data_IF_086325746529
#
_entry.id   IF_086325746529
#
_cell.length_a   1.000
_cell.length_b   1.000
_cell.length_c   1.000
_cell.angle_alpha   90.00
_cell.angle_beta   90.00
_cell.angle_gamma   90.00
#
_symmetry.space_group_name_H-M   'P 1'
#
loop_
_entity.id
_entity.type
_entity.pdbx_description
1 polymer ?
#
# COMPACT_ATOMS: atom_id res chain seq x y z
N UNK A 1 -3.14 5.55 16.12
CA UNK A 1 -2.75 4.91 14.51
C UNK A 1 -1.23 5.19 13.66
N UNK A 2 -0.38 4.01 13.25
CA UNK A 2 0.68 4.27 13.02
C UNK A 2 0.86 4.94 11.22
N UNK A 3 1.40 6.06 11.02
CA UNK A 3 1.63 6.56 9.72
C UNK A 3 3.43 6.40 9.22
N UNK A 4 3.01 6.18 7.85
CA UNK A 4 3.97 5.59 7.17
C UNK A 4 4.59 7.08 6.20
N UNK A 5 5.90 7.55 6.43
CA UNK A 5 6.16 8.42 5.61
C UNK A 5 7.58 8.56 4.54
N UNK A 6 6.47 8.79 3.60
CA UNK A 6 7.18 8.24 1.72
C UNK A 6 9.10 8.75 1.81
N UNK A 7 9.67 9.58 2.76
CA UNK A 7 10.80 9.91 3.05
C UNK A 7 10.73 11.40 2.10
N UNK A 8 12.22 11.63 1.63
CA UNK A 8 12.46 13.07 0.85
C UNK A 8 11.61 13.30 -0.58
N UNK A 9 11.73 12.04 -1.05
CA UNK A 9 10.97 11.75 -2.11
C UNK A 9 9.31 12.43 -2.25
N UNK A 10 9.40 12.56 -1.04
CA UNK A 10 7.22 12.89 -1.04
C UNK A 10 7.25 13.40 0.10
N UNK A 11 7.70 14.65 0.49
CA UNK A 11 7.76 15.26 1.79
C UNK A 11 6.11 15.60 1.87
N UNK A 12 5.79 15.09 2.99
CA UNK A 12 4.69 15.72 3.51
C UNK A 12 3.49 14.30 3.14
N UNK A 13 3.92 13.66 2.14
CA UNK A 13 2.89 12.47 1.88
C UNK A 13 2.63 11.61 3.36
N UNK A 14 2.03 11.53 3.81
CA UNK A 14 1.92 9.82 5.17
C UNK A 14 0.89 8.63 4.66
N UNK A 15 0.86 7.78 4.29
CA UNK A 15 0.38 6.34 4.61
C UNK A 15 -0.01 5.88 5.82
N UNK A 16 -1.58 5.20 6.12
CA UNK A 16 -2.12 4.83 7.33
C UNK A 16 -1.54 3.72 7.00
N UNK A 17 -1.74 3.04 8.43
CA UNK A 17 -1.54 1.20 8.36
C UNK A 17 -2.39 0.53 7.52
N UNK A 18 -3.61 0.75 7.68
CA UNK A 18 -5.02 0.16 6.64
C UNK A 18 -4.51 0.23 5.08
N UNK A 19 -3.90 1.49 4.67
CA UNK A 19 -3.47 2.54 3.14
C UNK A 19 -2.08 1.20 2.81
N UNK A 20 -1.14 1.24 4.07
CA UNK A 20 0.35 0.88 3.75
C UNK A 20 -0.03 -1.17 3.48
N UNK A 21 -0.96 -1.91 4.29
CA UNK A 21 -1.21 -3.12 4.37
C UNK A 21 -2.10 -3.01 2.85
N UNK A 22 -2.93 -2.87 2.65
CA UNK A 22 -3.50 -2.95 1.41
C UNK A 22 -2.55 -2.69 0.28
N UNK A 23 -1.35 -1.91 0.16
CA UNK A 23 -0.81 -1.72 -0.75
C UNK A 23 0.09 -2.83 -0.80
N UNK A 24 0.68 -3.32 -0.36
CA UNK A 24 1.69 -4.14 -0.08
C UNK A 24 1.26 -5.63 -0.69
N UNK A 25 0.16 -5.73 -0.65
CA UNK A 25 -0.29 -7.15 -0.78
C UNK A 25 -0.61 -7.07 -2.24
N UNK A 26 -0.90 -5.62 -3.19
CA UNK A 26 -1.22 -5.38 -4.23
C UNK A 26 -0.19 -5.07 -4.82
N UNK A 27 1.29 -4.41 -4.35
CA UNK A 27 2.59 -4.61 -5.15
C UNK A 27 3.07 -6.15 -5.01
N UNK A 28 2.49 -7.25 -3.76
CA UNK A 28 2.69 -8.90 -4.13
C UNK A 28 1.76 -9.44 -5.34
N UNK A 29 0.74 -8.40 -6.04
CA UNK A 29 0.12 -8.96 -7.03
C UNK A 29 -1.22 -9.27 -6.88
N UNK A 30 -1.29 -9.06 -5.56
CA UNK A 30 -3.27 -9.89 -5.05
C UNK A 30 -4.07 -8.11 -5.74
N UNK A 31 -5.34 -9.11 -5.91
CA UNK A 31 -6.41 -8.57 -6.45
C UNK A 31 -7.17 -7.70 -5.32
N UNK A 32 -7.59 -6.43 -5.60
CA UNK A 32 -8.71 -5.69 -4.87
C UNK A 32 -9.28 -6.78 -3.72
N UNK A 33 -10.41 -7.54 -4.47
CA UNK A 33 -10.98 -8.57 -3.65
C UNK A 33 -10.05 -9.44 -2.85
N UNK A 34 -8.93 -10.29 -3.15
CA UNK A 34 -7.96 -10.92 -2.54
C UNK A 34 -7.58 -10.42 -1.44
N UNK A 35 -6.96 -9.21 -1.62
CA UNK A 35 -6.47 -8.20 -0.47
C UNK A 35 -7.41 -7.60 0.30
N UNK A 36 -9.04 -7.82 0.60
CA UNK A 36 -9.72 -7.40 1.12
C UNK A 36 -10.20 -8.35 1.78
N UNK A 37 -10.10 -9.62 1.32
CA UNK A 37 -10.54 -11.27 1.87
C UNK A 37 -9.10 -11.40 3.01
N UNK A 38 -7.87 -11.07 2.50
CA UNK A 38 -6.67 -10.95 3.66
C UNK A 38 -6.55 -10.32 4.58
N UNK A 39 -7.02 -9.04 4.75
CA UNK A 39 -7.25 -7.63 5.38
C UNK A 39 -8.34 -8.02 6.29
N UNK A 40 -9.18 -8.80 5.82
CA UNK A 40 -10.67 -8.86 6.74
C UNK A 40 -11.42 -7.81 6.57
N UNK A 41 -11.53 -6.83 5.19
CA UNK A 41 -12.36 -6.16 4.53
C UNK A 41 -12.91 -6.37 3.86
N UNK A 42 -13.83 -4.89 3.38
CA UNK A 42 -15.06 -5.16 2.33
C UNK A 42 -13.67 -4.57 0.70
N UNK A 43 -14.00 -5.17 -0.20
CA UNK A 43 -13.62 -4.57 -1.48
C UNK A 43 -13.23 -3.09 -1.59
N UNK A 44 -14.49 -2.29 -1.22
CA UNK A 44 -14.76 -1.20 -1.40
C UNK A 44 -13.80 -0.47 -0.68
N UNK A 45 -13.61 -0.69 0.89
CA UNK A 45 -12.78 -0.33 1.74
C UNK A 45 -10.97 -0.55 1.16
N UNK A 46 -11.01 -1.73 0.44
CA UNK A 46 -9.58 -1.69 -0.43
C UNK A 46 -9.63 -0.69 -1.39
N UNK A 47 -10.56 -0.54 -2.47
CA UNK A 47 -10.44 0.29 -3.47
C UNK A 47 -10.78 1.80 -2.90
N UNK A 48 -11.24 1.97 -1.74
CA UNK A 48 -11.19 3.39 -1.43
C UNK A 48 -9.61 3.96 -1.19
N UNK A 49 -8.73 2.48 -0.25
CA UNK A 49 -7.63 2.74 0.28
C UNK A 49 -6.80 2.78 -1.18
N UNK A 50 -6.50 2.23 -1.94
CA UNK A 50 -6.25 2.32 -3.40
C UNK A 50 -6.21 3.75 -3.85
N UNK A 51 -7.57 4.39 -4.04
CA UNK A 51 -8.10 5.61 -4.36
C UNK A 51 -6.92 6.68 -3.72
N UNK A 52 -7.27 6.88 -2.53
CA UNK A 52 -6.55 7.70 -1.62
C UNK A 52 -5.07 7.74 -1.59
N UNK A 53 -4.41 6.78 -1.85
CA UNK A 53 -3.35 6.03 -1.97
C UNK A 53 -2.37 6.87 -2.97
N UNK A 54 -3.62 6.45 -4.70
CA UNK A 54 -3.35 7.24 -5.89
C UNK A 54 -3.20 8.78 -5.95
N UNK A 55 -4.35 9.07 -4.80
CA UNK A 55 -4.27 10.81 -4.60
C UNK A 55 -3.32 11.66 -4.62
N UNK A 56 -2.97 10.89 -2.81
CA UNK A 56 -1.61 10.90 -2.43
C UNK A 56 -0.46 10.99 -3.09
N UNK A 57 -0.43 10.19 -4.17
CA UNK A 57 1.23 9.74 -4.93
C UNK A 57 1.17 10.41 -5.87
N UNK A 58 -0.28 11.01 -6.43
CA UNK A 58 0.01 11.33 -7.97
C UNK A 58 -0.09 10.34 -8.71
N UNK A 59 -0.55 9.41 -8.20
CA UNK A 59 -0.83 7.99 -9.50
C UNK A 59 -2.08 8.22 -9.93
N UNK A 60 -1.85 7.67 -11.56
CA UNK A 60 -2.88 7.70 -12.36
C UNK A 60 -3.65 6.04 -11.92
N UNK A 61 -2.83 5.39 -12.64
CA UNK A 61 -2.63 3.77 -12.85
C UNK A 61 -2.17 2.74 -11.84
N UNK A 62 -2.56 1.63 -11.39
CA UNK A 62 -1.95 0.74 -10.33
C UNK A 62 -0.36 0.58 -10.45
N UNK A 63 -0.11 0.64 -11.62
CA UNK A 63 1.50 0.24 -12.22
C UNK A 63 2.51 1.45 -11.81
N UNK A 64 1.88 2.63 -11.96
CA UNK A 64 2.29 3.84 -11.83
C UNK A 64 2.48 4.06 -10.00
N UNK A 65 1.91 3.80 -8.98
CA UNK A 65 1.48 2.87 -7.75
C UNK A 65 2.67 2.36 -7.15
N UNK A 66 2.51 1.31 -7.96
CA UNK A 66 3.61 0.23 -7.67
C UNK A 66 4.85 0.46 -7.94
N UNK A 67 5.15 0.71 -8.92
CA UNK A 67 6.62 1.40 -9.08
C UNK A 67 6.85 2.40 -8.22
N UNK A 68 6.09 3.38 -8.32
CA UNK A 68 6.60 4.65 -7.08
C UNK A 68 6.75 4.36 -5.75
N UNK A 69 6.41 3.02 -5.05
CA UNK A 69 6.28 2.48 -3.69
C UNK A 69 6.98 1.33 -3.63
N UNK A 70 7.60 1.00 -5.04
CA UNK A 70 9.21 0.07 -4.88
C UNK A 70 10.81 0.74 -4.98
N UNK A 71 10.34 1.98 -5.53
CA UNK A 71 11.77 3.11 -5.06
C UNK A 71 11.49 4.05 -3.87
N UNK A 72 10.54 3.49 -3.12
CA UNK A 72 10.74 3.88 -1.48
C UNK A 72 10.92 2.70 -0.98
N UNK A 73 10.85 3.24 0.59
CA UNK A 73 11.26 2.35 1.94
C UNK A 73 10.02 1.69 2.49
N UNK A 74 9.02 2.18 2.04
CA UNK A 74 8.03 1.77 2.55
C UNK A 74 7.55 0.59 2.64
N UNK A 75 8.03 -0.53 1.48
CA UNK A 75 7.77 -2.65 1.85
C UNK A 75 8.88 -2.94 2.86
N UNK A 76 10.30 -2.18 3.01
CA UNK A 76 10.82 -2.38 3.70
C UNK A 76 10.37 -2.36 5.28
N UNK A 77 10.21 -0.96 5.27
CA UNK A 77 9.20 -0.79 7.02
C UNK A 77 7.96 -1.78 6.87
N UNK A 78 7.22 -2.48 6.29
CA UNK A 78 6.12 -3.19 6.28
C UNK A 78 6.72 -4.47 6.61
N UNK A 79 7.68 -4.88 6.25
CA UNK A 79 8.42 -6.00 6.20
C UNK A 79 8.75 -5.81 7.95
N UNK A 80 9.47 -5.24 8.18
CA UNK A 80 10.02 -5.42 9.32
C UNK A 80 9.18 -4.93 10.37
N UNK A 81 7.93 -5.09 9.99
CA UNK A 81 6.62 -5.06 10.79
C UNK A 81 6.16 -6.24 11.09
N UNK A 82 6.08 -6.91 10.44
CA UNK A 82 5.70 -8.73 10.93
C UNK A 82 4.85 -8.94 9.94
N UNK A 83 4.72 -8.13 8.60
CA UNK A 83 3.55 -8.62 7.47
C UNK A 83 4.43 -9.77 6.60
N UNK A 84 4.62 -10.65 6.80
CA UNK A 84 5.29 -11.78 6.36
C UNK A 84 4.76 -12.10 4.27
N UNK A 85 5.65 -11.66 3.76
CA UNK A 85 5.63 -12.09 1.97
C UNK A 85 5.20 -13.52 2.26
N UNK A 86 3.68 -14.21 2.01
CA UNK A 86 3.45 -15.35 1.65
C UNK A 86 3.79 -15.62 0.54
N UNK A 87 5.31 -15.69 0.42
CA UNK A 87 5.87 -17.12 -1.16
C UNK A 87 4.88 -17.68 -1.12
N UNK A 88 4.07 -17.69 -2.48
CA UNK A 88 3.64 -19.33 -2.83
C UNK A 88 4.40 -19.84 -3.62
#
# INVERSE_FOLDING_TARGET
MRNYYLGKKYPNVYITKREAESLFWIVQGLTIPQTAHKLALSSRTVEFYVKNLKLKLGCVNKKELIEKIMQTNLLKQLEKEGLKIIRH
#
